data_IF_568226736855
#
_entry.id   IF_568226736855
#
_cell.length_a   1.000
_cell.length_b   1.000
_cell.length_c   1.000
_cell.angle_alpha   90.00
_cell.angle_beta   90.00
_cell.angle_gamma   90.00
#
_symmetry.space_group_name_H-M   'P 1'
#
loop_
_entity.id
_entity.type
_entity.pdbx_description
1 polymer ?
#
# COMPACT_ATOMS: atom_id res chain seq x y z
N UNK A 1 -16.98 -5.38 9.29
CA UNK A 1 -17.38 -3.77 9.04
C UNK A 1 -17.29 -3.16 9.92
N UNK A 2 -16.83 -3.24 11.45
CA UNK A 2 -17.17 -2.59 13.05
C UNK A 2 -15.70 -1.43 12.70
N UNK A 3 -14.13 -1.94 11.97
CA UNK A 3 -13.42 -1.70 12.11
C UNK A 3 -13.90 -0.23 10.89
N UNK A 4 -13.94 -0.71 10.22
CA UNK A 4 -14.43 0.56 9.38
C UNK A 4 -15.17 1.50 9.46
N UNK A 5 -16.50 1.31 9.89
CA UNK A 5 -17.24 1.86 10.55
C UNK A 5 -16.96 2.95 11.58
N UNK A 6 -16.13 2.29 12.51
CA UNK A 6 -15.55 3.37 13.71
C UNK A 6 -14.04 4.13 13.18
N UNK A 7 -13.18 3.50 12.46
CA UNK A 7 -12.21 4.65 11.75
C UNK A 7 -11.89 4.89 10.86
N UNK A 8 -13.04 4.73 9.90
CA UNK A 8 -12.96 5.05 8.52
C UNK A 8 -11.68 5.03 8.21
N UNK A 9 -10.87 4.23 7.86
CA UNK A 9 -10.06 4.36 7.16
C UNK A 9 -10.14 4.84 5.46
N UNK A 10 -8.94 5.38 4.97
CA UNK A 10 -8.52 5.73 3.83
C UNK A 10 -8.22 4.86 2.47
N UNK A 11 -7.54 3.78 3.34
CA UNK A 11 -7.14 2.03 2.42
C UNK A 11 -7.52 1.52 3.47
N UNK A 12 -8.16 0.21 2.53
CA UNK A 12 -7.89 -0.89 3.23
C UNK A 12 -6.84 -1.85 2.09
N UNK A 13 -6.03 -2.94 2.77
CA UNK A 13 -4.89 -3.61 2.29
C UNK A 13 -5.31 -5.44 3.00
N UNK A 14 -5.27 -6.15 1.34
CA UNK A 14 -5.74 -7.37 1.57
C UNK A 14 -4.19 -8.01 1.27
N UNK A 15 -3.44 -8.71 2.21
CA UNK A 15 -1.92 -9.10 1.90
C UNK A 15 -2.13 -10.94 1.32
N UNK A 16 -3.11 -11.34 0.89
CA UNK A 16 -3.88 -12.64 0.93
C UNK A 16 -3.92 -13.41 -0.40
N UNK A 17 -5.26 -12.97 -0.87
CA UNK A 17 -5.62 -12.63 -1.83
C UNK A 17 -6.33 -11.79 -2.55
N UNK A 18 -7.52 -11.67 -3.45
CA UNK A 18 -8.28 -10.88 -3.97
C UNK A 18 -9.03 -9.90 -2.84
N UNK A 19 -9.84 -10.83 -1.73
CA UNK A 19 -10.61 -10.49 -1.28
C UNK A 19 -10.85 -11.54 -0.26
N UNK A 20 -10.84 -11.36 1.15
CA UNK A 20 -11.31 -12.25 2.15
C UNK A 20 -12.06 -13.26 1.62
N UNK A 21 -11.98 -14.30 2.52
CA UNK A 21 -12.57 -15.77 1.56
C UNK A 21 -13.00 -16.04 0.16
N UNK A 22 -12.59 -14.94 -0.46
CA UNK A 22 -12.82 -15.53 -2.32
C UNK A 22 -12.06 -16.30 -2.58
N UNK A 23 -12.81 -17.60 -3.67
CA UNK A 23 -14.11 -17.53 -4.07
C UNK A 23 -15.04 -18.08 -3.06
N UNK A 24 -14.48 -18.78 -1.69
CA UNK A 24 -15.52 -19.82 -0.79
C UNK A 24 -16.90 -18.44 -0.59
N UNK A 25 -16.62 -17.28 0.05
CA UNK A 25 -17.71 -16.80 0.18
C UNK A 25 -17.98 -15.81 -0.27
N UNK A 26 -18.89 -14.90 -0.73
CA UNK A 26 -19.20 -13.53 -1.19
C UNK A 26 -18.91 -12.30 0.09
N UNK A 27 -18.35 -12.87 1.62
CA UNK A 27 -18.22 -11.73 2.52
C UNK A 27 -17.27 -10.67 2.74
N UNK A 28 -16.18 -11.11 1.23
CA UNK A 28 -15.27 -10.24 0.53
C UNK A 28 -15.65 -8.94 0.05
N UNK A 29 -16.81 -9.28 -1.09
CA UNK A 29 -17.36 -8.40 -2.05
C UNK A 29 -18.52 -7.69 -1.04
N UNK A 30 -19.01 -8.30 -0.25
CA UNK A 30 -19.81 -7.34 1.39
C UNK A 30 -19.09 -6.12 1.74
N UNK A 31 -17.59 -6.53 1.94
CA UNK A 31 -17.07 -5.72 2.31
C UNK A 31 -16.07 -4.61 1.97
N UNK A 32 -15.89 -4.64 0.31
CA UNK A 32 -15.84 -3.65 -0.40
C UNK A 32 -16.93 -2.89 -0.82
N UNK A 33 -18.23 -3.45 -0.83
CA UNK A 33 -19.37 -2.56 -1.58
C UNK A 33 -19.79 -1.92 -0.25
N UNK A 34 -19.64 -2.02 0.92
CA UNK A 34 -19.77 -1.55 2.49
C UNK A 34 -18.98 -0.59 2.47
N UNK A 35 -17.47 -0.69 2.18
CA UNK A 35 -16.29 0.09 2.06
C UNK A 35 -16.64 1.65 1.53
N UNK A 36 -16.80 1.07 -0.02
CA UNK A 36 -16.99 2.24 -0.79
C UNK A 36 -18.26 2.69 -0.65
N UNK A 37 -19.69 1.95 -0.57
CA UNK A 37 -20.91 2.73 -0.46
C UNK A 37 -20.36 3.88 1.29
N UNK A 38 -20.44 3.59 2.16
CA UNK A 38 -19.95 3.97 3.21
C UNK A 38 -18.66 5.74 2.89
N UNK A 39 -17.88 5.37 1.81
CA UNK A 39 -17.19 6.68 1.38
C UNK A 39 -17.78 7.26 0.40
N UNK A 40 -18.40 7.01 -0.44
CA UNK A 40 -19.34 7.56 -1.29
C UNK A 40 -20.19 8.11 -0.29
N UNK A 41 -21.10 7.99 0.44
CA UNK A 41 -21.66 8.64 1.32
C UNK A 41 -21.67 9.86 2.06
N UNK A 42 -20.17 9.83 2.39
CA UNK A 42 -19.72 10.60 3.48
C UNK A 42 -19.08 11.82 3.14
N UNK A 43 -18.98 11.47 1.18
CA UNK A 43 -18.19 12.45 0.35
C UNK A 43 -19.03 12.77 -0.81
N UNK A 44 -20.57 12.95 -0.60
CA UNK A 44 -21.02 13.29 -1.44
C UNK A 44 -21.45 12.73 -3.07
N UNK A 45 -21.24 11.21 -2.62
CA UNK A 45 -21.30 10.39 -3.93
C UNK A 45 -19.85 10.50 -4.08
N UNK A 46 -19.08 10.59 -4.18
CA UNK A 46 -17.12 10.23 -4.66
C UNK A 46 -16.99 8.95 -3.84
N UNK A 47 -16.32 8.14 -4.29
CA UNK A 47 -15.49 7.75 -3.64
C UNK A 47 -14.32 8.00 -3.38
N UNK A 48 -13.86 7.69 -2.19
CA UNK A 48 -12.36 8.55 -1.44
C UNK A 48 -11.78 7.82 -1.16
N UNK A 49 -11.69 6.63 -0.90
CA UNK A 49 -11.26 5.22 -0.40
C UNK A 49 -10.58 4.07 -1.28
N UNK A 50 -9.46 3.34 -1.25
CA UNK A 50 -9.40 2.74 -2.22
C UNK A 50 -8.75 1.21 -1.11
N UNK A 51 -9.11 0.13 -1.98
CA UNK A 51 -8.75 -1.30 -1.48
C UNK A 51 -7.63 -1.96 -2.22
N UNK A 52 -6.81 -2.21 -1.96
CA UNK A 52 -5.76 -3.14 -2.18
C UNK A 52 -6.18 -4.83 -2.35
N UNK A 53 -5.62 -5.53 -3.31
CA UNK A 53 -5.51 -6.97 -3.46
C UNK A 53 -4.75 -7.38 -4.25
N UNK A 54 -3.76 -8.69 -4.20
CA UNK A 54 -2.78 -9.18 -4.77
C UNK A 54 -3.23 -9.85 -5.73
N UNK A 55 -3.87 -11.22 -6.13
CA UNK A 55 -3.95 -11.94 -6.85
C UNK A 55 -5.32 -11.42 -7.39
N UNK A 56 -5.46 -10.46 -8.39
CA UNK A 56 -6.78 -10.31 -8.84
C UNK A 56 -6.67 -10.10 -10.85
N UNK A 57 -8.10 -10.79 -10.56
CA UNK A 57 -8.73 -11.03 -12.18
C UNK A 57 -8.47 -9.71 -12.91
N UNK A 58 -8.66 -9.40 -14.50
CA UNK A 58 -8.90 -8.28 -15.21
C UNK A 58 -10.31 -7.45 -14.52
N UNK A 59 -11.27 -8.02 -14.45
CA UNK A 59 -12.50 -7.69 -13.77
C UNK A 59 -12.16 -6.88 -12.42
N UNK A 60 -11.55 -7.72 -11.61
CA UNK A 60 -11.48 -6.94 -10.23
C UNK A 60 -10.21 -5.91 -10.08
N UNK A 61 -9.21 -5.59 -11.23
CA UNK A 61 -8.95 -4.86 -11.18
C UNK A 61 -9.70 -3.05 -11.58
N UNK A 62 -10.41 -3.34 -12.05
CA UNK A 62 -11.51 -2.12 -12.15
C UNK A 62 -11.85 -1.77 -10.89
N UNK A 63 -11.97 -2.32 -9.94
CA UNK A 63 -12.64 -2.12 -8.55
C UNK A 63 -11.32 -1.88 -7.15
N UNK A 64 -10.27 -2.72 -7.50
CA UNK A 64 -9.36 -2.94 -6.88
C UNK A 64 -8.13 -2.43 -7.49
N UNK A 65 -7.05 -1.98 -6.14
CA UNK A 65 -5.91 -1.61 -6.78
C UNK A 65 -5.00 -2.81 -6.37
N UNK A 66 -4.22 -3.47 -7.81
CA UNK A 66 -3.30 -4.30 -7.98
C UNK A 66 -2.20 -4.19 -7.22
N UNK A 67 -1.65 -5.26 -6.03
CA UNK A 67 -0.62 -5.18 -5.13
C UNK A 67 0.54 -6.45 -5.81
N UNK A 68 1.60 -5.87 -6.58
CA UNK A 68 2.17 -6.87 -7.10
C UNK A 68 3.21 -7.13 -5.99
N UNK A 69 3.43 -8.12 -5.39
CA UNK A 69 5.05 -8.47 -4.34
C UNK A 69 5.91 -8.91 -5.00
N UNK A 70 6.91 -7.81 -4.66
CA UNK A 70 8.27 -7.89 -4.73
C UNK A 70 9.26 -7.64 -6.03
N UNK A 71 8.01 -7.20 -7.27
CA UNK A 71 7.91 -7.37 -8.55
C UNK A 71 7.36 -5.78 -9.20
N UNK A 72 7.57 -5.29 -10.55
CA UNK A 72 7.31 -5.23 -11.25
C UNK A 72 6.71 -5.27 -12.35
N UNK A 73 5.52 -5.45 -13.17
CA UNK A 73 5.00 -5.45 -14.86
C UNK A 73 6.05 -4.75 -15.49
N UNK A 74 6.24 -5.21 -16.68
CA UNK A 74 6.88 -5.05 -17.78
C UNK A 74 6.68 -3.76 -18.58
N UNK A 75 5.51 -3.75 -18.62
CA UNK A 75 4.80 -2.53 -19.00
C UNK A 75 4.00 -1.51 -18.59
N UNK A 76 4.07 -0.29 -19.16
CA UNK A 76 2.98 0.81 -18.21
C UNK A 76 1.51 -0.16 -17.96
N UNK A 77 1.34 0.60 -16.75
CA UNK A 77 -0.30 0.11 -16.95
C UNK A 77 -1.08 1.09 -16.90
N UNK A 78 -2.38 0.71 -17.48
CA UNK A 78 -3.37 1.39 -17.53
C UNK A 78 -3.80 2.28 -16.34
N UNK A 79 -4.15 1.42 -15.22
CA UNK A 79 -4.89 1.45 -14.15
C UNK A 79 -3.53 1.48 -13.51
N UNK A 80 -3.65 2.65 -11.91
CA UNK A 80 -2.92 2.53 -10.98
C UNK A 80 -2.51 1.48 -10.21
N UNK A 81 -1.55 1.33 -9.85
CA UNK A 81 -1.23 -0.93 -9.29
C UNK A 81 0.24 0.04 -7.86
N UNK A 82 0.25 -0.96 -7.38
CA UNK A 82 1.53 -0.77 -6.08
C UNK A 82 2.14 -2.19 -6.41
N UNK A 83 3.55 -1.97 -5.88
CA UNK A 83 3.95 -2.74 -5.35
C UNK A 83 4.81 -2.62 -4.13
N UNK A 84 4.75 -3.81 -3.34
CA UNK A 84 5.27 -4.10 -1.97
C UNK A 84 6.30 -4.79 -1.95
N UNK A 85 7.33 -4.57 -0.88
CA UNK A 85 8.98 -4.68 -1.18
C UNK A 85 9.38 -4.53 0.23
N UNK A 86 11.14 -4.79 0.68
CA UNK A 86 11.06 -4.12 1.99
C UNK A 86 12.78 -3.87 1.20
N UNK A 87 13.44 -3.44 2.65
CA UNK A 87 15.03 -2.79 2.21
C UNK A 87 16.21 -4.55 2.45
N UNK A 88 15.45 -5.28 3.24
CA UNK A 88 16.42 -6.77 3.69
C UNK A 88 15.50 -7.53 3.19
N UNK A 89 14.48 -7.66 4.60
CA UNK A 89 13.44 -9.17 4.82
C UNK A 89 11.85 -8.03 5.41
N UNK A 90 11.20 -8.66 5.30
CA UNK A 90 9.94 -8.68 5.92
C UNK A 90 9.64 -8.75 7.25
N UNK A 91 10.69 -9.56 7.92
CA UNK A 91 11.02 -9.51 9.34
C UNK A 91 12.30 -8.78 9.68
N UNK A 92 12.78 -7.84 11.24
CA UNK A 92 14.22 -8.10 11.38
C UNK A 92 15.05 -9.40 11.63
N UNK A 93 15.91 -9.14 10.57
CA UNK A 93 17.08 -10.45 11.12
C UNK A 93 18.32 -10.00 11.24
N UNK A 94 19.14 -10.68 12.06
CA UNK A 94 20.35 -10.49 12.70
C UNK A 94 21.29 -10.55 11.75
N UNK A 95 20.92 -10.98 10.92
CA UNK A 95 22.28 -11.48 10.27
C UNK A 95 21.83 -11.30 8.87
N UNK A 96 21.43 -10.15 8.23
CA UNK A 96 21.13 -9.07 7.54
C UNK A 96 21.18 -7.79 7.53
N UNK A 97 21.46 -7.57 9.51
CA UNK A 97 21.85 -6.55 10.20
C UNK A 97 23.72 -6.46 9.90
N UNK A 98 23.93 -7.50 10.48
CA UNK A 98 25.35 -7.88 10.81
C UNK A 98 25.82 -8.10 9.29
N UNK A 99 25.49 -8.77 8.31
CA UNK A 99 26.20 -8.82 7.27
C UNK A 99 26.13 -7.52 5.70
N UNK A 100 25.54 -6.35 6.52
CA UNK A 100 24.91 -5.21 5.93
C UNK A 100 24.46 -5.74 4.70
N UNK A 101 23.07 -6.65 4.89
CA UNK A 101 22.70 -7.37 3.64
C UNK A 101 21.32 -5.87 3.07
N UNK A 102 21.13 -5.68 3.28
CA UNK A 102 19.87 -4.33 3.05
C UNK A 102 20.05 -3.49 1.38
N UNK A 103 19.03 -3.33 0.88
CA UNK A 103 19.09 -3.13 -0.34
C UNK A 103 19.64 -1.51 -0.48
N UNK A 104 21.03 -1.04 -1.12
CA UNK A 104 21.13 0.51 -1.63
C UNK A 104 20.55 1.26 -1.96
N UNK A 105 20.59 2.63 -1.27
CA UNK A 105 20.34 3.88 -1.49
C UNK A 105 19.83 3.87 -3.06
N UNK A 106 20.98 3.33 -3.78
CA UNK A 106 20.60 3.14 -5.75
C UNK A 106 19.91 2.10 -6.14
N UNK A 107 19.66 1.09 -5.09
CA UNK A 107 19.14 0.10 -5.82
C UNK A 107 17.36 0.69 -5.24
N UNK A 108 17.32 1.34 -3.91
CA UNK A 108 15.96 1.81 -3.65
C UNK A 108 15.31 2.86 -4.81
N UNK A 109 16.09 3.59 -5.27
CA UNK A 109 15.96 4.77 -6.09
C UNK A 109 15.55 4.75 -7.45
N UNK A 110 16.18 3.27 -8.02
CA UNK A 110 16.19 2.93 -8.59
C UNK A 110 14.61 2.46 -9.35
N UNK A 111 14.12 1.18 -8.19
CA UNK A 111 13.18 0.65 -8.15
C UNK A 111 12.00 1.52 -8.06
N UNK A 112 11.92 2.63 -7.37
CA UNK A 112 11.17 3.78 -7.27
C UNK A 112 10.67 4.56 -8.93
N UNK A 113 12.25 4.40 -9.07
CA UNK A 113 12.08 5.36 -10.85
C UNK A 113 10.89 4.06 -11.58
N UNK A 114 11.88 2.86 -11.28
CA UNK A 114 11.10 2.35 -12.53
C UNK A 114 9.72 1.89 -12.06
N UNK A 115 8.95 2.07 -11.16
CA UNK A 115 7.40 1.78 -10.37
C UNK A 115 6.54 2.73 -11.44
N UNK A 116 7.63 4.21 -10.62
CA UNK A 116 6.31 5.28 -10.71
C UNK A 116 6.24 5.79 -12.47
N UNK A 117 7.18 5.30 -13.18
CA UNK A 117 7.62 5.72 -14.44
C UNK A 117 6.53 4.63 -15.12
N UNK A 118 5.99 3.33 -15.01
CA UNK A 118 5.21 2.08 -14.68
C UNK A 118 3.30 2.56 -14.38
N UNK A 119 3.31 3.84 -13.52
CA UNK A 119 2.39 4.23 -13.19
C UNK A 119 2.06 3.57 -11.75
N UNK A 120 2.85 2.94 -11.27
CA UNK A 120 2.72 2.18 -10.15
C UNK A 120 3.53 3.37 -8.53
N UNK A 121 3.14 2.33 -7.66
CA UNK A 121 3.48 3.22 -6.08
C UNK A 121 4.26 1.99 -5.93
N UNK A 122 5.28 3.00 -4.55
CA UNK A 122 5.95 1.68 -3.90
C UNK A 122 6.00 1.63 -2.78
N UNK A 123 5.65 0.75 -1.97
CA UNK A 123 5.32 0.30 -0.33
C UNK A 123 6.68 -0.39 -0.12
N UNK A 124 7.56 0.48 0.44
CA UNK A 124 8.71 0.36 0.96
C UNK A 124 8.47 0.00 2.27
N UNK A 125 8.83 -2.01 3.30
CA UNK A 125 9.07 -1.83 4.04
C UNK A 125 10.52 -1.57 4.76
N UNK A 126 10.60 -0.98 5.95
CA UNK A 126 11.76 -0.76 6.40
C UNK A 126 11.62 -1.70 7.46
N UNK A 127 12.44 -2.66 7.99
CA UNK A 127 12.39 -3.94 9.22
C UNK A 127 12.67 -2.78 10.29
N UNK A 128 12.39 -2.08 11.21
CA UNK A 128 12.75 -1.56 12.52
C UNK A 128 12.91 -2.58 13.41
N UNK A 129 13.96 -2.20 13.51
CA UNK A 129 14.91 -2.84 15.11
C UNK A 129 14.13 -2.76 16.19
N UNK A 130 13.35 -3.19 16.29
CA UNK A 130 12.73 -3.12 17.83
C UNK A 130 13.64 -2.59 19.16
N UNK A 131 13.89 -1.38 19.42
CA UNK A 131 14.78 -1.10 20.48
C UNK A 131 13.51 -1.78 22.02
N UNK A 132 14.11 -3.18 22.29
CA UNK A 132 13.86 -2.95 23.34
C UNK A 132 14.64 -2.09 24.34
N UNK A 133 13.79 -1.16 24.86
CA UNK A 133 14.50 -0.43 25.87
C UNK A 133 15.02 0.59 25.71
N UNK A 134 14.97 1.66 25.36
CA UNK A 134 15.68 3.12 25.92
C UNK A 134 15.35 4.30 25.03
N UNK A 135 14.98 3.98 23.79
CA UNK A 135 14.56 5.66 23.02
C UNK A 135 13.51 5.86 22.25
N UNK A 136 12.22 6.07 22.63
CA UNK A 136 11.19 6.38 22.24
C UNK A 136 11.19 8.10 21.65
N UNK A 137 12.34 8.35 21.26
CA UNK A 137 12.85 10.14 21.56
C UNK A 137 13.41 10.72 20.09
N UNK A 138 13.35 10.27 19.49
CA UNK A 138 14.55 10.31 18.11
C UNK A 138 14.01 10.56 16.81
N UNK A 139 12.18 9.72 16.57
CA UNK A 139 11.70 9.55 15.27
C UNK A 139 10.56 10.69 15.10
N UNK A 140 10.48 11.05 16.31
CA UNK A 140 8.78 12.60 15.69
C UNK A 140 9.41 13.97 15.81
N UNK A 141 10.34 14.01 15.51
CA UNK A 141 11.39 15.57 15.10
C UNK A 141 11.55 15.60 13.98
N UNK A 142 10.58 16.50 13.10
CA UNK A 142 11.40 17.13 11.50
C UNK A 142 10.84 15.87 10.62
N UNK A 143 9.77 16.09 10.40
CA UNK A 143 9.09 15.98 9.04
C UNK A 143 8.58 17.49 9.01
N UNK A 144 8.91 18.45 8.00
CA UNK A 144 8.11 19.07 7.53
C UNK A 144 6.80 18.79 6.68
N UNK A 145 5.49 19.45 7.70
CA UNK A 145 4.38 18.78 7.11
C UNK A 145 4.45 19.74 5.39
N UNK A 146 4.63 19.20 4.79
CA UNK A 146 4.43 19.60 3.23
C UNK A 146 3.02 19.58 2.90
N UNK A 147 2.34 20.78 2.68
CA UNK A 147 0.84 20.66 2.27
C UNK A 147 0.87 19.75 0.35
N UNK A 148 0.06 18.96 0.31
CA UNK A 148 -0.12 18.23 -0.63
C UNK A 148 -1.28 19.33 -1.25
N UNK A 149 -1.43 20.55 -1.13
CA UNK A 149 -2.29 21.05 -2.10
C UNK A 149 -2.03 21.50 -3.59
N UNK A 150 -1.03 21.37 -3.65
CA UNK A 150 -0.40 21.79 -5.49
C UNK A 150 -0.42 20.53 -6.27
N UNK A 151 -1.26 19.30 -6.63
CA UNK A 151 -1.47 18.59 -7.35
C UNK A 151 -2.96 18.64 -7.77
N UNK A 152 -3.89 19.02 -7.98
CA UNK A 152 -5.07 19.69 -8.12
C UNK A 152 -5.17 21.01 -8.99
N UNK A 153 -4.65 20.76 -10.37
CA UNK A 153 -5.13 22.12 -11.25
C UNK A 153 -4.12 20.84 -12.53
N UNK A 154 -4.60 20.27 -13.33
CA UNK A 154 -4.08 20.22 -14.99
C UNK A 154 -6.08 19.69 -14.93
N UNK A 155 -6.34 20.50 -16.00
CA UNK A 155 -7.70 20.49 -17.30
C UNK A 155 -6.94 19.36 -17.78
#
# INVERSE_FOLDING_TARGET
MDLINKYKPDLLYFDDTALPLWPASDAGLRIAAHYYNTSAKDHNGVVNNVIFGKILTPEQKQALVWDVEMGSPDQIQETPWQTCTCIGGWHYKRSIYENKGYKSATTVIRMLTDVVSKNGNLLLKSPIRSMLRGSTRACTRNSPKRKFDSLRKVT
#
